data_IF_995716797281
#
_entry.id   IF_995716797281
#
_cell.length_a   1.000
_cell.length_b   1.000
_cell.length_c   1.000
_cell.angle_alpha   90.00
_cell.angle_beta   90.00
_cell.angle_gamma   90.00
#
_symmetry.space_group_name_H-M   'P 1'
#
loop_
_entity.id
_entity.type
_entity.pdbx_description
1 polymer ?
#
# COMPACT_ATOMS: atom_id res chain seq x y z
N UNK A 1 23.03 -19.32 -31.34
CA UNK A 1 23.54 -17.77 -32.02
C UNK A 1 24.03 -16.98 -32.40
N UNK A 2 22.66 -16.32 -31.50
CA UNK A 2 22.48 -14.78 -30.99
C UNK A 2 24.07 -14.37 -30.46
N UNK A 3 24.42 -14.87 -29.19
CA UNK A 3 25.95 -14.63 -28.89
C UNK A 3 26.94 -14.36 -29.89
N UNK A 4 27.04 -15.26 -30.38
CA UNK A 4 28.54 -15.14 -31.26
C UNK A 4 28.49 -14.09 -32.95
N UNK A 5 26.93 -13.45 -32.95
CA UNK A 5 26.75 -12.45 -33.95
C UNK A 5 27.44 -11.17 -33.02
N UNK A 6 26.38 -10.98 -32.09
CA UNK A 6 26.69 -9.65 -30.61
C UNK A 6 28.74 -9.75 -30.56
N UNK A 7 29.04 -10.89 -30.22
CA UNK A 7 30.44 -10.64 -30.05
C UNK A 7 31.49 -10.08 -31.17
N UNK A 8 30.81 -10.80 -32.46
CA UNK A 8 31.62 -10.43 -33.88
C UNK A 8 31.34 -8.68 -34.37
N UNK A 9 30.46 -8.55 -33.74
CA UNK A 9 30.15 -7.02 -33.39
C UNK A 9 30.70 -5.89 -32.36
N UNK A 10 31.01 -6.34 -31.44
CA UNK A 10 31.47 -5.94 -30.66
C UNK A 10 32.89 -5.24 -31.12
N UNK A 11 33.37 -6.72 -31.40
CA UNK A 11 35.02 -7.10 -31.81
C UNK A 11 35.37 -5.89 -32.78
N UNK A 12 34.48 -6.04 -33.85
CA UNK A 12 34.43 -5.25 -34.93
C UNK A 12 34.61 -3.60 -34.84
N UNK A 13 33.31 -3.09 -33.64
CA UNK A 13 33.24 -1.82 -33.37
C UNK A 13 34.49 -1.30 -32.57
N UNK A 14 35.09 -2.19 -31.73
CA UNK A 14 36.40 -1.61 -30.80
C UNK A 14 37.65 -2.14 -32.04
N UNK A 15 38.04 -2.48 -33.04
CA UNK A 15 38.51 -2.52 -33.81
C UNK A 15 38.61 -1.18 -34.46
N UNK A 16 37.22 -0.66 -35.23
CA UNK A 16 37.36 0.77 -35.46
C UNK A 16 37.44 1.74 -34.55
N UNK A 17 37.07 1.55 -33.50
CA UNK A 17 37.87 2.38 -31.85
C UNK A 17 38.90 2.94 -32.38
N UNK A 18 39.24 1.66 -32.36
CA UNK A 18 41.15 1.94 -31.69
C UNK A 18 41.73 2.50 -33.38
N UNK A 19 41.16 2.08 -34.55
CA UNK A 19 41.57 2.96 -35.35
C UNK A 19 41.36 4.25 -35.68
N UNK A 20 40.39 4.61 -34.89
CA UNK A 20 39.96 5.61 -34.90
C UNK A 20 40.89 6.94 -34.00
N UNK A 21 41.08 6.44 -33.05
CA UNK A 21 41.65 6.48 -31.50
C UNK A 21 43.62 7.16 -32.35
N UNK A 22 44.38 5.95 -32.73
CA UNK A 22 45.39 6.18 -33.72
C UNK A 22 45.65 6.79 -34.42
N UNK A 23 44.42 7.38 -35.78
CA UNK A 23 44.14 8.18 -36.50
C UNK A 23 44.35 9.83 -36.22
N UNK A 24 43.70 9.78 -34.91
CA UNK A 24 43.33 11.52 -34.60
C UNK A 24 44.02 12.22 -33.91
N UNK A 25 44.96 11.02 -32.98
CA UNK A 25 46.34 11.01 -31.94
C UNK A 25 47.50 11.11 -32.33
N UNK A 26 47.34 10.68 -33.86
CA UNK A 26 48.90 10.45 -34.80
C UNK A 26 49.75 9.52 -33.65
N UNK A 27 49.22 8.33 -32.94
CA UNK A 27 49.52 7.49 -32.30
C UNK A 27 50.80 6.42 -32.75
N UNK A 28 52.21 6.76 -33.51
CA UNK A 28 53.06 5.77 -34.47
C UNK A 28 53.77 5.10 -33.47
N UNK A 29 53.81 4.68 -32.53
CA UNK A 29 54.47 4.36 -31.05
C UNK A 29 53.57 3.53 -30.35
N UNK A 30 52.50 3.33 -29.83
CA UNK A 30 51.80 2.94 -29.21
C UNK A 30 51.39 1.72 -30.17
N UNK A 31 51.42 0.14 -29.43
CA UNK A 31 51.06 -1.23 -29.91
C UNK A 31 49.60 -1.16 -30.26
N UNK A 32 49.17 -1.27 -31.29
CA UNK A 32 47.49 -1.86 -30.89
C UNK A 32 46.99 -2.81 -29.58
N UNK A 33 47.94 -3.30 -29.64
CA UNK A 33 47.78 -4.47 -28.33
C UNK A 33 47.45 -4.08 -27.13
N UNK A 34 48.23 -2.67 -26.40
CA UNK A 34 48.32 -1.68 -25.40
C UNK A 34 46.94 -1.11 -25.10
N UNK A 35 46.67 -0.61 -26.48
CA UNK A 35 45.49 0.44 -26.65
C UNK A 35 44.05 -0.61 -26.43
N UNK A 36 44.31 -1.44 -26.26
CA UNK A 36 42.83 -2.59 -26.83
C UNK A 36 42.48 -3.44 -25.12
N UNK A 37 44.05 -3.18 -24.28
CA UNK A 37 44.14 -3.51 -22.78
C UNK A 37 43.79 -2.76 -21.94
N UNK A 38 43.62 -1.28 -22.75
CA UNK A 38 43.12 -0.09 -21.73
C UNK A 38 41.96 0.56 -22.30
N UNK A 39 41.24 -0.14 -23.18
CA UNK A 39 39.92 -0.08 -23.35
C UNK A 39 39.01 -0.60 -22.99
N UNK A 40 37.64 -0.18 -22.17
CA UNK A 40 36.75 -1.04 -21.27
C UNK A 40 35.65 -0.89 -22.28
N UNK A 41 34.79 -1.49 -22.84
CA UNK A 41 33.44 -1.76 -23.37
C UNK A 41 32.22 -2.14 -22.00
N UNK A 42 31.46 -0.88 -21.80
CA UNK A 42 30.34 -1.22 -20.89
C UNK A 42 28.98 -1.11 -21.94
N UNK A 43 28.32 -2.33 -21.97
CA UNK A 43 27.27 -2.21 -22.73
C UNK A 43 25.67 -2.15 -21.61
N UNK A 44 25.18 -1.36 -21.87
CA UNK A 44 23.72 -0.88 -21.08
C UNK A 44 22.60 -1.44 -21.81
N UNK A 45 21.85 -2.34 -21.42
CA UNK A 45 20.90 -2.98 -21.98
C UNK A 45 19.92 -3.78 -20.84
N UNK A 46 18.53 -3.36 -21.24
CA UNK A 46 17.18 -3.90 -20.60
C UNK A 46 17.43 -5.34 -20.52
N UNK A 47 17.15 -5.83 -19.38
CA UNK A 47 17.40 -7.45 -18.89
C UNK A 47 15.79 -7.85 -19.46
N UNK A 48 14.84 -6.94 -19.08
CA UNK A 48 13.43 -7.44 -19.76
C UNK A 48 12.64 -6.54 -20.41
N UNK A 49 11.95 -6.29 -21.43
CA UNK A 49 10.72 -5.76 -22.10
C UNK A 49 9.77 -4.98 -21.24
N UNK A 50 9.64 -5.30 -19.53
CA UNK A 50 8.39 -4.80 -18.45
C UNK A 50 9.62 -3.29 -18.22
N UNK A 51 8.34 -2.55 -17.94
CA UNK A 51 8.95 -1.43 -17.69
C UNK A 51 8.19 -1.32 -16.04
N UNK A 52 9.07 -1.23 -14.85
CA UNK A 52 8.53 -1.04 -13.46
C UNK A 52 7.85 0.58 -13.63
N UNK A 53 6.36 1.02 -13.57
CA UNK A 53 5.50 2.11 -12.85
C UNK A 53 5.59 2.28 -11.63
N UNK A 54 5.69 2.91 -11.40
CA UNK A 54 5.72 3.48 -9.69
C UNK A 54 4.52 4.30 -9.74
N UNK A 55 3.44 4.18 -9.67
CA UNK A 55 2.06 5.15 -9.29
C UNK A 55 2.01 5.12 -7.60
N UNK A 56 1.85 6.89 -7.78
CA UNK A 56 1.73 7.03 -6.04
C UNK A 56 -0.21 7.02 -6.01
N UNK A 57 -0.85 6.55 -5.42
CA UNK A 57 -2.53 5.91 -5.21
C UNK A 57 -2.67 7.43 -4.24
N UNK A 58 -3.65 7.75 -4.45
CA UNK A 58 -4.44 8.73 -3.32
C UNK A 58 -4.85 7.49 -1.75
N UNK A 59 -3.82 7.89 -1.11
CA UNK A 59 -4.37 7.34 0.41
C UNK A 59 -5.29 6.89 1.11
N UNK A 60 -6.60 7.67 0.76
CA UNK A 60 -7.61 7.90 1.24
C UNK A 60 -8.48 8.00 0.01
N UNK A 61 -9.64 7.57 -0.15
CA UNK A 61 -11.05 7.83 -0.86
C UNK A 61 -12.02 8.53 -0.10
N UNK A 62 -12.85 9.24 -0.69
CA UNK A 62 -14.40 9.68 -0.06
C UNK A 62 -15.07 8.91 0.42
N UNK A 63 -15.09 7.39 -0.11
CA UNK A 63 -16.19 6.51 0.41
C UNK A 63 -15.03 5.84 1.71
N UNK A 64 -13.91 6.04 1.80
CA UNK A 64 -13.17 5.43 2.88
C UNK A 64 -13.36 6.33 4.29
N UNK A 65 -13.24 7.63 3.69
CA UNK A 65 -13.48 8.92 4.90
C UNK A 65 -15.34 8.76 5.39
N UNK A 66 -16.30 8.75 4.63
CA UNK A 66 -17.75 8.24 4.51
C UNK A 66 -17.59 6.95 5.53
N UNK A 67 -16.80 6.23 5.23
CA UNK A 67 -17.20 4.83 6.37
C UNK A 67 -16.48 5.28 7.60
N UNK A 68 -15.28 5.43 7.50
CA UNK A 68 -14.54 5.96 9.26
C UNK A 68 -15.87 6.61 9.64
N UNK A 69 -16.12 7.58 9.33
CA UNK A 69 -17.05 8.49 10.06
C UNK A 69 -18.67 7.84 10.17
N UNK A 70 -18.83 7.23 9.36
CA UNK A 70 -20.82 6.16 9.30
C UNK A 70 -20.31 5.12 10.37
N UNK A 71 -19.45 4.30 10.91
CA UNK A 71 -18.76 3.38 11.64
C UNK A 71 -19.12 4.17 12.93
N UNK A 72 -17.92 5.09 13.25
CA UNK A 72 -18.12 5.85 14.64
C UNK A 72 -19.64 6.30 15.02
N UNK A 73 -19.88 6.70 13.99
CA UNK A 73 -21.16 7.89 14.30
C UNK A 73 -22.74 6.64 14.16
N UNK A 74 -22.64 5.35 13.83
CA UNK A 74 -23.59 4.18 13.89
C UNK A 74 -23.09 3.61 15.26
N UNK A 75 -22.27 3.66 15.49
CA UNK A 75 -21.82 2.99 17.09
C UNK A 75 -22.38 3.93 17.89
N UNK A 76 -22.23 5.04 18.13
CA UNK A 76 -22.30 6.16 19.06
C UNK A 76 -24.01 5.93 18.93
N UNK A 77 -24.59 6.06 17.91
CA UNK A 77 -26.23 5.74 17.53
C UNK A 77 -26.81 4.51 18.02
N UNK A 78 -26.21 3.40 17.50
CA UNK A 78 -26.15 2.25 18.10
C UNK A 78 -26.52 1.86 19.64
N UNK A 79 -25.31 2.20 20.37
CA UNK A 79 -25.12 2.37 22.03
C UNK A 79 -26.50 3.52 22.72
N UNK A 80 -26.61 4.90 22.05
CA UNK A 80 -27.48 6.09 22.22
C UNK A 80 -29.12 5.15 22.47
N UNK A 81 -29.46 4.34 20.95
CA UNK A 81 -30.68 3.74 21.17
C UNK A 81 -30.49 2.13 22.00
N UNK A 82 -29.64 1.63 22.58
CA UNK A 82 -29.99 0.80 23.43
C UNK A 82 -29.82 1.43 24.60
N UNK A 83 -29.53 1.93 25.08
CA UNK A 83 -29.72 3.40 26.24
C UNK A 83 -31.25 3.32 26.41
N UNK A 84 -31.82 4.24 25.40
CA UNK A 84 -33.28 4.43 24.84
C UNK A 84 -34.28 2.89 25.62
N UNK A 85 -33.95 1.89 24.86
CA UNK A 85 -35.06 0.89 25.44
C UNK A 85 -34.54 0.12 26.66
N UNK A 86 -33.07 0.65 27.44
CA UNK A 86 -33.23 0.11 28.84
C UNK A 86 -34.25 0.87 29.39
N UNK A 87 -33.93 2.24 29.19
CA UNK A 87 -35.20 3.16 29.92
C UNK A 87 -36.48 2.66 29.83
N UNK A 88 -36.80 2.12 29.08
CA UNK A 88 -38.09 2.05 28.78
C UNK A 88 -38.84 0.62 29.56
N UNK A 89 -37.84 -0.39 29.53
CA UNK A 89 -37.49 -1.20 30.09
C UNK A 89 -37.50 -1.58 31.41
N UNK A 90 -36.90 -0.22 32.32
CA UNK A 90 -36.54 0.01 33.51
C UNK A 90 -38.04 0.70 34.04
N UNK A 91 -39.06 1.53 33.36
CA UNK A 91 -40.28 2.23 33.44
C UNK A 91 -40.73 0.96 33.50
N UNK A 92 -41.02 0.31 32.73
CA UNK A 92 -42.24 -1.18 33.15
C UNK A 92 -41.66 -2.00 34.36
N UNK A 93 -40.93 -2.21 34.34
CA UNK A 93 -39.90 -2.81 35.49
C UNK A 93 -40.83 -2.21 37.03
N UNK A 94 -40.41 -0.63 37.24
CA UNK A 94 -40.78 0.27 38.34
C UNK A 94 -42.16 0.44 38.38
N UNK A 95 -43.00 0.50 37.55
CA UNK A 95 -44.18 0.21 37.12
C UNK A 95 -44.80 -1.08 37.91
N UNK A 96 -44.04 -2.26 37.45
CA UNK A 96 -44.76 -3.21 37.52
C UNK A 96 -44.63 -3.63 39.68
N UNK A 97 -43.44 -3.18 40.14
CA UNK A 97 -43.05 -3.40 40.90
C UNK A 97 -43.88 -2.37 42.07
N UNK A 98 -44.29 -0.88 41.24
CA UNK A 98 -45.04 -0.31 41.99
C UNK A 98 -46.50 -0.78 41.57
N UNK A 99 -46.81 -1.46 41.44
CA UNK A 99 -48.37 -1.83 41.66
C UNK A 99 -48.59 -2.71 42.47
N UNK A 100 -47.29 -4.52 42.35
CA UNK A 100 -46.90 -5.09 43.62
C UNK A 100 -47.08 -4.91 44.98
N UNK A 101 -46.28 -3.70 45.64
CA UNK A 101 -46.16 -3.05 46.69
C UNK A 101 -47.74 -2.36 47.29
N UNK A 102 -48.06 -1.73 46.03
CA UNK A 102 -49.87 -1.10 46.24
C UNK A 102 -50.61 -2.29 46.80
N UNK A 103 -50.68 -3.45 45.97
CA UNK A 103 -51.30 -4.71 46.19
C UNK A 103 -51.23 -5.16 47.65
N UNK A 104 -49.13 -5.21 48.18
CA UNK A 104 -49.45 -6.17 49.41
C UNK A 104 -49.83 -4.67 50.19
N UNK A 105 -49.98 -3.42 50.12
CA UNK A 105 -50.07 -2.59 51.29
C UNK A 105 -51.31 -2.26 51.81
N UNK A 106 -52.65 -2.91 50.86
CA UNK A 106 -53.79 -3.23 51.05
C UNK A 106 -54.78 -4.37 51.70
N UNK A 107 -53.32 -5.19 51.97
CA UNK A 107 -53.87 -6.27 53.04
C UNK A 107 -54.21 -5.42 54.87
N UNK A 108 -55.66 -5.64 55.27
CA UNK A 108 -55.54 -5.11 56.51
C UNK A 108 -55.04 -6.08 57.79
N UNK A 109 -53.96 -5.92 58.75
CA UNK A 109 -53.63 -6.67 59.72
C UNK A 109 -55.02 -7.20 60.36
N UNK A 110 -54.55 -8.13 61.20
CA UNK A 110 -56.05 -8.71 61.70
C UNK A 110 -56.01 -7.78 63.02
N UNK A 111 -57.30 -7.41 63.38
CA UNK A 111 -57.74 -6.90 64.83
C UNK A 111 -56.81 -7.83 65.49
N UNK A 112 -56.16 -7.67 66.55
CA UNK A 112 -56.20 -8.20 67.70
C UNK A 112 -57.28 -8.17 68.89
#
# INVERSE_FOLDING_TARGET
MKFKKFNSFNNYLNDKLVENINKKYNLTGTNRRDLKKELAALNIFYETSGYEEVTERESIDFVSLLSNIGGIAGLFLGISVLSLVEIIELGFKILHVLIEIKKVRKIPTPLE
#
